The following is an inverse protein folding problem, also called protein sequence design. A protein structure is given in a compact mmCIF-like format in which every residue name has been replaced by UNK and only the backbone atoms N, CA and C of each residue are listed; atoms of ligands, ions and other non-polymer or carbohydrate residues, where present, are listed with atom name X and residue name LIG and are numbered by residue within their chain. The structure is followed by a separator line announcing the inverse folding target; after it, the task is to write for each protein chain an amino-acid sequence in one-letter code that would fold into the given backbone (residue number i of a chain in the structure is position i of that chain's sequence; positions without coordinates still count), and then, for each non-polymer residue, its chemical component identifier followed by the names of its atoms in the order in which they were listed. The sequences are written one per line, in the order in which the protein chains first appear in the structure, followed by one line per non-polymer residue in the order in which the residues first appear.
data_IF_380619285904
#
_entry.id   IF_380619285904
#
_cell.length_a   1.000
_cell.length_b   1.000
_cell.length_c   1.000
_cell.angle_alpha   90.00
_cell.angle_beta   90.00
_cell.angle_gamma   90.00
#
_symmetry.space_group_name_H-M   'P 1'
#
loop_
_entity.id
_entity.type
_entity.pdbx_description
1 polymer ?
#
# COMPACT_ATOMS: atom_id res chain seq x y z
N UNK A 1 19.21 -16.76 10.65
CA UNK A 1 18.41 -17.87 9.28
C UNK A 1 18.64 -19.10 9.96
N UNK A 2 17.12 -19.37 9.74
CA UNK A 2 16.46 -21.01 10.02
C UNK A 2 17.24 -21.61 9.05
N UNK A 3 18.09 -22.10 8.37
CA UNK A 3 18.97 -22.92 7.29
C UNK A 3 17.84 -23.97 7.17
N UNK A 4 17.88 -25.01 8.52
CA UNK A 4 16.90 -26.40 8.78
C UNK A 4 15.45 -25.91 8.04
N UNK A 5 14.85 -25.41 8.22
CA UNK A 5 13.71 -24.72 8.06
C UNK A 5 13.32 -24.48 6.40
N UNK A 6 14.37 -23.93 5.92
CA UNK A 6 14.34 -23.31 4.78
C UNK A 6 14.66 -24.68 3.62
N UNK A 7 15.92 -25.71 4.16
CA UNK A 7 15.66 -26.75 3.47
C UNK A 7 14.59 -27.79 3.69
N UNK A 8 13.92 -27.58 4.54
CA UNK A 8 12.68 -28.89 4.88
C UNK A 8 12.01 -27.88 4.02
N UNK A 9 10.98 -26.64 3.77
CA UNK A 9 10.63 -26.40 3.05
C UNK A 9 10.70 -26.94 1.47
N UNK A 10 12.09 -26.37 0.77
CA UNK A 10 12.21 -26.93 -0.35
C UNK A 10 11.98 -28.80 -0.47
N UNK A 11 12.37 -29.20 0.46
CA UNK A 11 12.26 -30.76 -0.36
C UNK A 11 10.49 -30.76 0.02
N UNK A 12 9.76 -30.19 0.95
CA UNK A 12 8.50 -30.61 0.98
C UNK A 12 7.98 -29.69 -0.78
N UNK A 13 8.37 -28.46 -1.32
CA UNK A 13 7.88 -28.15 -2.54
C UNK A 13 8.50 -29.15 -3.72
N UNK A 14 9.76 -29.70 -3.43
CA UNK A 14 10.17 -30.42 -4.65
C UNK A 14 9.24 -31.91 -4.64
N UNK A 15 8.61 -32.23 -3.80
CA UNK A 15 8.38 -33.52 -3.58
C UNK A 15 6.64 -33.96 -4.36
N UNK A 16 6.24 -32.28 -4.19
CA UNK A 16 4.67 -31.83 -5.03
C UNK A 16 4.70 -32.08 -6.96
N UNK A 17 3.58 -32.51 -7.41
CA UNK A 17 3.19 -32.53 -9.24
C UNK A 17 3.45 -30.85 -9.40
N UNK A 18 4.19 -31.05 -10.76
CA UNK A 18 4.61 -29.88 -11.26
C UNK A 18 3.71 -29.11 -11.34
N UNK A 19 1.79 -29.48 -11.13
CA UNK A 19 0.75 -28.14 -11.47
C UNK A 19 0.93 -27.70 -9.91
N UNK A 20 1.17 -28.38 -9.04
CA UNK A 20 0.98 -28.21 -7.74
C UNK A 20 2.36 -27.11 -7.21
N UNK A 21 3.59 -27.16 -7.52
CA UNK A 21 4.37 -26.29 -7.62
C UNK A 21 3.99 -25.39 -8.62
N UNK A 22 3.97 -24.77 -9.68
CA UNK A 22 3.37 -24.03 -10.18
C UNK A 22 2.41 -23.01 -9.36
N UNK A 23 1.74 -23.64 -8.74
CA UNK A 23 0.16 -23.19 -8.04
C UNK A 23 1.20 -22.28 -6.80
N UNK A 24 1.88 -23.13 -6.38
CA UNK A 24 2.72 -22.61 -4.74
C UNK A 24 3.34 -21.39 -5.35
N UNK A 25 4.29 -21.74 -6.54
CA UNK A 25 4.99 -20.76 -6.70
C UNK A 25 4.13 -18.84 -7.11
N UNK A 26 2.95 -19.41 -7.80
CA UNK A 26 1.47 -18.31 -7.72
C UNK A 26 1.09 -17.70 -6.52
N UNK A 27 1.31 -18.23 -5.84
CA UNK A 27 0.62 -18.04 -4.43
C UNK A 27 1.97 -17.21 -3.58
N UNK A 28 3.00 -18.08 -3.31
CA UNK A 28 4.14 -17.54 -3.04
C UNK A 28 4.80 -15.80 -3.61
N UNK A 29 4.89 -16.07 -4.88
CA UNK A 29 5.63 -14.83 -5.95
C UNK A 29 4.82 -14.51 -6.46
N UNK A 30 3.62 -14.48 -6.77
CA UNK A 30 2.76 -13.86 -7.60
C UNK A 30 2.53 -12.35 -6.97
N UNK A 31 2.60 -11.45 -7.69
CA UNK A 31 2.45 -10.17 -7.55
C UNK A 31 0.89 -9.69 -6.88
N UNK A 32 1.36 -9.23 -5.39
CA UNK A 32 0.41 -8.77 -4.65
C UNK A 32 0.10 -7.79 -5.24
N UNK A 33 -1.26 -7.59 -5.83
CA UNK A 33 -2.07 -6.72 -6.30
C UNK A 33 -1.41 -5.35 -5.39
N UNK A 34 -0.69 -4.09 -5.73
CA UNK A 34 -0.51 -3.09 -5.70
C UNK A 34 -1.85 -2.35 -5.24
N UNK A 35 -2.07 -1.66 -3.98
CA UNK A 35 -3.04 -0.93 -3.77
C UNK A 35 -3.99 0.19 -4.70
N UNK A 36 -4.96 -0.30 -4.73
CA UNK A 36 -5.64 0.79 -5.77
C UNK A 36 -5.40 1.94 -5.04
N UNK A 37 -6.12 3.03 -6.20
CA UNK A 37 -5.58 4.60 -5.78
C UNK A 37 -6.39 4.68 -4.82
N UNK A 38 -7.60 3.96 -4.84
CA UNK A 38 -8.72 3.98 -3.35
C UNK A 38 -7.90 3.92 -2.35
N UNK A 39 -7.58 2.49 -2.37
CA UNK A 39 -7.65 1.93 -0.68
C UNK A 39 -5.88 3.06 -0.63
N UNK A 40 -4.79 3.52 -1.14
CA UNK A 40 -4.29 3.89 -0.97
C UNK A 40 -4.68 5.31 0.02
N UNK A 41 -5.49 5.73 -1.10
CA UNK A 41 -5.78 7.60 -0.22
C UNK A 41 -6.93 6.65 1.31
N UNK A 42 -7.88 5.87 1.25
CA UNK A 42 -8.53 5.40 2.14
C UNK A 42 -6.79 5.27 3.58
N UNK A 43 -5.82 4.79 3.45
CA UNK A 43 -4.83 4.43 4.20
C UNK A 43 -4.24 5.77 4.33
N UNK A 44 -4.12 6.51 3.56
CA UNK A 44 -3.50 7.80 3.73
C UNK A 44 -4.53 8.83 4.74
N UNK A 45 -5.44 8.86 4.49
CA UNK A 45 -7.04 9.57 5.55
C UNK A 45 -6.61 8.81 7.15
N UNK A 46 -6.98 7.40 6.95
CA UNK A 46 -6.74 6.78 8.41
C UNK A 46 -5.48 6.91 9.03
N UNK A 47 -4.22 7.06 8.36
CA UNK A 47 -2.95 7.44 8.81
C UNK A 47 -2.79 8.94 9.27
N UNK A 48 -3.56 9.90 9.26
CA UNK A 48 -3.28 11.13 9.33
C UNK A 48 -2.28 11.48 8.58
N UNK A 49 -2.38 11.12 7.40
CA UNK A 49 -1.24 12.36 6.24
C UNK A 49 -1.93 13.14 5.77
N UNK A 50 -2.70 13.36 5.59
CA UNK A 50 -3.79 14.54 5.96
C UNK A 50 -4.06 15.80 6.71
N UNK A 51 -3.44 14.93 7.88
CA UNK A 51 -3.75 16.00 9.42
C UNK A 51 -3.12 17.44 9.40
N UNK A 52 -2.26 17.67 8.80
CA UNK A 52 -1.46 19.09 8.50
C UNK A 52 -2.35 20.65 7.75
N UNK A 53 -3.76 19.62 7.05
CA UNK A 53 -4.74 20.18 6.45
C UNK A 53 -5.35 21.29 7.66
N UNK A 54 -5.72 20.37 9.49
CA UNK A 54 -5.95 20.80 10.35
C UNK A 54 -5.70 21.85 11.01
N UNK A 55 -4.11 21.86 10.55
CA UNK A 55 -3.57 23.14 10.80
C UNK A 55 -2.78 24.37 10.02
N UNK A 56 -3.43 23.70 8.90
CA UNK A 56 -3.41 25.03 7.64
C UNK A 56 -3.89 26.46 7.88
N UNK A 57 -3.02 27.72 8.33
CA UNK A 57 -3.82 28.83 8.43
C UNK A 57 -4.39 29.12 7.51
N UNK A 58 -5.80 29.97 7.65
CA UNK A 58 -6.93 29.85 6.93
C UNK A 58 -6.42 30.96 6.03
N UNK A 59 -5.91 30.75 4.60
CA UNK A 59 -5.34 31.97 4.09
C UNK A 59 -6.27 32.71 3.44
N UNK A 60 -7.27 32.88 3.41
CA UNK A 60 -8.29 33.17 3.13
C UNK A 60 -9.40 33.76 4.21
N UNK A 61 -9.37 34.75 4.15
CA UNK A 61 -10.88 35.22 5.55
C UNK A 61 -11.99 35.74 4.30
N UNK A 62 -13.27 35.28 4.55
CA UNK A 62 -14.09 35.76 3.75
C UNK A 62 -14.39 37.32 4.44
N UNK A 63 -13.82 37.68 5.46
CA UNK A 63 -13.92 38.89 6.07
C UNK A 63 -13.96 39.97 5.35
N UNK A 64 -12.71 40.11 4.20
CA UNK A 64 -12.50 41.14 3.23
C UNK A 64 -13.29 41.28 2.10
N UNK A 65 -14.40 40.55 1.49
CA UNK A 65 -15.20 39.99 0.80
C UNK A 65 -15.10 40.15 -0.81
N UNK A 66 -13.50 40.58 -0.85
CA UNK A 66 -12.64 40.63 -1.57
C UNK A 66 -12.36 39.35 -2.41
N UNK A 67 -12.62 39.51 -4.21
CA UNK A 67 -11.56 38.27 -4.69
C UNK A 67 -10.08 38.61 -5.04
N UNK A 68 -9.35 37.78 -5.03
CA UNK A 68 -8.47 37.99 -5.24
C UNK A 68 -8.31 38.29 -7.40
N UNK A 69 -7.76 39.47 -7.28
CA UNK A 69 -7.24 39.65 -8.55
C UNK A 69 -6.43 39.15 -9.29
N UNK A 70 -5.78 38.10 -10.18
CA UNK A 70 -4.36 38.10 -10.16
C UNK A 70 -4.10 39.20 -11.33
N UNK A 71 -3.22 39.66 -10.95
CA UNK A 71 -1.90 40.54 -11.76
C UNK A 71 -1.29 39.40 -12.32
#
# INVERSE_FOLDING_TARGET
MNIQLVESLVQTIRSLPAAEQSLLLEKLLGELPYPSTRELAYLAEQGGSFDFWHDEPDLYTLEDEEAIEWQ
#
